data_IF_732728090034
#
_entry.id   IF_732728090034
#
_cell.length_a   1.000
_cell.length_b   1.000
_cell.length_c   1.000
_cell.angle_alpha   90.00
_cell.angle_beta   90.00
_cell.angle_gamma   90.00
#
_symmetry.space_group_name_H-M   'P 1'
#
loop_
_entity.id
_entity.type
_entity.pdbx_description
1 polymer ?
#
# COMPACT_ATOMS: atom_id res chain seq x y z
N UNK A 1 2.46 23.88 -4.72
CA UNK A 1 1.07 23.00 -3.98
C UNK A 1 0.86 23.05 -3.03
N UNK A 2 -0.30 23.36 -2.74
CA UNK A 2 -1.04 23.03 -0.94
C UNK A 2 -0.36 21.33 -0.38
N UNK A 3 0.29 21.88 0.51
CA UNK A 3 0.22 19.81 0.92
C UNK A 3 -1.45 20.01 2.38
N UNK A 4 -2.18 20.39 1.32
CA UNK A 4 -3.59 19.52 2.37
C UNK A 4 -3.07 18.15 3.27
N UNK A 5 -2.74 18.06 4.39
CA UNK A 5 -2.57 17.23 5.36
C UNK A 5 -3.57 16.01 5.35
N UNK A 6 -2.91 15.33 4.78
CA UNK A 6 -3.38 13.95 4.98
C UNK A 6 -3.94 13.65 6.01
N UNK A 7 -5.38 13.92 6.35
CA UNK A 7 -5.74 13.94 7.70
C UNK A 7 -7.28 12.34 7.37
N UNK A 8 -6.71 11.05 7.99
CA UNK A 8 -7.57 10.28 8.44
C UNK A 8 -8.58 10.38 9.44
N UNK A 9 -8.43 10.72 10.36
CA UNK A 9 -9.13 10.80 11.95
C UNK A 9 -10.80 10.26 11.17
N UNK A 10 -11.57 9.51 11.88
CA UNK A 10 -12.81 9.13 12.27
C UNK A 10 -12.94 8.69 10.83
N UNK A 11 -12.23 8.66 9.89
CA UNK A 11 -12.25 7.73 8.40
C UNK A 11 -11.65 6.45 8.54
N UNK A 12 -12.33 5.44 7.60
CA UNK A 12 -11.91 4.21 7.58
C UNK A 12 -10.95 3.73 5.94
N UNK A 13 -10.08 3.40 6.44
CA UNK A 13 -8.86 2.79 5.50
C UNK A 13 -8.69 1.68 5.22
N UNK A 14 -8.66 1.63 3.43
CA UNK A 14 -8.73 0.43 2.89
C UNK A 14 -6.92 0.43 2.40
N UNK A 15 -6.01 0.03 3.09
CA UNK A 15 -4.62 -0.17 3.26
C UNK A 15 -4.17 -1.32 2.42
N UNK A 16 -4.14 -1.52 1.00
CA UNK A 16 -3.45 -2.50 0.25
C UNK A 16 -2.13 -2.59 -0.44
N UNK A 17 -1.76 -3.54 -0.36
CA UNK A 17 -0.11 -3.54 -0.11
C UNK A 17 0.09 -4.70 -1.86
N UNK A 18 0.94 -4.53 -2.50
CA UNK A 18 1.42 -5.50 -3.54
C UNK A 18 1.79 -6.59 -2.72
N UNK A 19 2.93 -6.93 -2.16
CA UNK A 19 3.44 -8.13 -1.91
C UNK A 19 3.54 -8.21 -0.30
N UNK A 20 4.14 -9.13 0.04
CA UNK A 20 4.29 -9.66 1.33
C UNK A 20 5.54 -8.53 2.36
N UNK A 21 6.33 -8.04 2.02
CA UNK A 21 7.16 -7.36 2.33
C UNK A 21 6.58 -5.92 2.56
N UNK A 22 6.05 -5.52 1.74
CA UNK A 22 5.45 -3.99 1.66
C UNK A 22 4.19 -4.66 3.33
N UNK A 23 3.38 -5.40 3.27
CA UNK A 23 2.59 -5.92 4.48
C UNK A 23 3.30 -6.02 5.27
N UNK A 24 4.12 -6.90 5.73
CA UNK A 24 4.62 -6.65 6.68
C UNK A 24 5.13 -5.54 7.33
N UNK A 25 6.10 -4.77 6.54
CA UNK A 25 6.48 -3.56 6.52
C UNK A 25 5.54 -2.60 7.37
N UNK A 26 4.39 -2.36 6.43
CA UNK A 26 3.24 -1.98 6.87
C UNK A 26 2.50 -1.97 8.22
N UNK A 27 2.47 -3.14 8.73
CA UNK A 27 2.11 -3.94 9.83
C UNK A 27 2.95 -3.59 10.83
N UNK A 28 4.29 -3.64 10.76
CA UNK A 28 5.37 -3.29 11.89
C UNK A 28 4.96 -1.39 11.99
N UNK A 29 5.04 -0.70 10.78
CA UNK A 29 4.65 0.36 11.18
C UNK A 29 3.34 0.84 11.85
N UNK A 30 2.34 0.08 11.73
CA UNK A 30 1.19 -0.04 12.24
C UNK A 30 1.20 -0.32 13.82
N UNK A 31 1.89 -1.18 13.85
CA UNK A 31 1.90 -2.10 14.86
C UNK A 31 2.82 -0.78 16.40
N UNK A 32 3.60 -0.18 15.71
CA UNK A 32 4.76 1.27 16.69
C UNK A 32 4.08 2.49 16.40
N UNK A 33 2.49 2.33 15.98
CA UNK A 33 2.20 4.03 15.60
C UNK A 33 3.03 5.06 14.83
N UNK A 34 3.56 4.45 13.85
CA UNK A 34 4.79 5.28 12.82
C UNK A 34 4.27 5.86 11.89
N UNK A 35 2.56 5.27 11.55
CA UNK A 35 1.61 6.26 10.50
C UNK A 35 1.00 7.28 10.75
N UNK A 36 0.23 7.97 10.03
CA UNK A 36 -0.64 9.34 9.95
C UNK A 36 -2.17 8.16 10.29
N UNK A 37 -2.00 6.86 10.42
CA UNK A 37 -3.28 6.17 10.73
C UNK A 37 -3.10 5.48 11.51
N UNK A 38 -4.15 4.60 12.46
CA UNK A 38 -3.88 3.94 12.86
C UNK A 38 -4.33 2.20 12.55
N UNK A 39 -3.95 1.18 13.33
CA UNK A 39 -4.44 -0.19 12.97
C UNK A 39 -6.23 -0.02 13.42
N UNK A 40 -6.51 0.51 14.21
CA UNK A 40 -8.06 0.36 14.53
C UNK A 40 -8.96 1.07 13.45
N UNK A 41 -8.06 2.12 12.25
CA UNK A 41 -8.52 2.80 11.70
C UNK A 41 -8.74 1.95 10.02
N UNK A 42 -8.35 0.95 10.23
CA UNK A 42 -8.37 0.07 8.79
C UNK A 42 -9.31 -0.64 8.88
N UNK A 43 -10.07 -0.84 7.64
CA UNK A 43 -10.63 -2.20 7.36
C UNK A 43 -10.94 -3.23 8.09
N UNK A 44 -11.62 -4.11 8.82
CA UNK A 44 -11.65 -5.27 9.77
C UNK A 44 -10.21 -5.23 10.40
N UNK A 45 -9.47 -4.17 10.70
CA UNK A 45 -8.25 -4.15 11.63
C UNK A 45 -6.94 -4.36 10.34
N UNK A 46 -7.04 -4.69 9.49
CA UNK A 46 -5.85 -5.58 8.68
C UNK A 46 -5.68 -4.95 7.37
N UNK A 47 -4.58 -5.38 7.22
CA UNK A 47 -3.90 -4.47 5.77
C UNK A 47 -4.45 -5.69 4.71
N UNK A 48 -5.20 -5.09 3.30
CA UNK A 48 -5.59 -5.83 2.02
C UNK A 48 -4.47 -6.38 1.50
N UNK A 49 -4.04 -7.57 0.76
CA UNK A 49 -3.64 -7.84 -0.14
C UNK A 49 -4.27 -7.24 -1.14
N UNK A 50 -3.22 -7.20 -2.45
CA UNK A 50 -3.67 -6.55 -3.79
C UNK A 50 -4.48 -7.82 -4.70
N UNK A 51 -5.65 -7.62 -5.14
CA UNK A 51 -6.92 -8.35 -6.06
C UNK A 51 -6.99 -7.53 -6.87
N UNK A 52 -7.77 -7.78 -8.07
CA UNK A 52 -8.05 -7.12 -9.04
C UNK A 52 -9.07 -5.70 -8.82
N UNK A 53 -8.90 -5.24 -9.68
CA UNK A 53 -10.12 -3.63 -9.57
C UNK A 53 -11.10 -3.81 -9.52
N UNK A 54 -11.86 -5.48 -9.84
CA UNK A 54 -13.18 -5.61 -9.81
C UNK A 54 -13.16 -6.15 -8.35
N UNK A 55 -12.77 -7.11 -8.37
CA UNK A 55 -12.56 -7.73 -6.83
C UNK A 55 -12.95 -6.37 -5.71
N UNK A 56 -12.09 -5.41 -6.11
CA UNK A 56 -12.16 -4.58 -4.83
C UNK A 56 -13.51 -3.71 -5.10
N UNK A 57 -13.83 -3.55 -5.85
CA UNK A 57 -15.20 -2.98 -6.18
C UNK A 57 -16.52 -3.80 -5.56
N UNK A 58 -16.08 -4.94 -6.16
CA UNK A 58 -17.00 -5.59 -5.72
C UNK A 58 -17.18 -6.06 -4.25
N UNK A 59 -16.00 -6.28 -3.67
CA UNK A 59 -15.67 -6.55 -2.08
C UNK A 59 -16.00 -5.54 -0.94
N UNK A 60 -15.00 -4.99 -1.53
CA UNK A 60 -15.28 -3.42 -0.34
C UNK A 60 -15.70 -2.03 -1.16
N UNK A 61 -15.87 -1.32 -2.23
CA UNK A 61 -16.15 -0.60 -2.14
C UNK A 61 -17.91 -0.93 -2.64
N UNK A 62 -18.37 -1.36 -2.98
CA UNK A 62 -19.95 -2.17 -2.94
C UNK A 62 -20.58 -1.88 -1.35
N UNK A 63 -19.65 -2.12 -0.43
CA UNK A 63 -20.28 -1.54 0.87
C UNK A 63 -21.06 -1.02 0.99
N UNK A 64 -22.06 -0.84 1.83
CA UNK A 64 -22.47 0.73 2.47
C UNK A 64 -21.99 0.69 3.78
N UNK A 65 -21.27 2.22 3.46
CA UNK A 65 -19.89 3.25 4.58
C UNK A 65 -21.01 4.49 4.61
N UNK A 66 -22.45 4.20 4.72
CA UNK A 66 -23.10 5.05 5.15
C UNK A 66 -22.49 7.01 4.61
N UNK A 67 -22.01 7.67 5.60
CA UNK A 67 -21.61 9.06 5.54
C UNK A 67 -20.15 9.26 5.75
N UNK A 68 -19.58 7.66 5.58
CA UNK A 68 -18.11 7.54 5.89
C UNK A 68 -17.10 6.94 4.85
N UNK A 69 -17.13 7.11 3.73
CA UNK A 69 -16.62 6.71 2.08
C UNK A 69 -15.55 6.14 2.77
N UNK A 70 -14.80 5.14 2.28
CA UNK A 70 -13.33 4.95 2.86
C UNK A 70 -12.13 5.36 1.96
N UNK A 71 -11.11 5.88 2.76
CA UNK A 71 -9.91 6.10 1.76
C UNK A 71 -8.89 4.96 1.33
N UNK A 72 -8.18 5.12 0.10
CA UNK A 72 -8.03 3.63 -0.65
C UNK A 72 -6.16 4.47 -0.40
N UNK A 73 -5.79 3.55 -0.08
CA UNK A 73 -3.76 3.71 0.46
C UNK A 73 -3.42 2.05 -0.71
N UNK A 74 -2.92 2.67 -1.54
CA UNK A 74 -2.57 1.58 -2.44
C UNK A 74 -0.30 1.49 -2.40
N UNK A 75 -0.15 0.61 -2.07
CA UNK A 75 1.24 0.34 -2.06
C UNK A 75 2.03 -0.47 -2.45
N UNK A 76 2.55 0.16 -4.04
CA UNK A 76 2.81 -0.79 -5.16
C UNK A 76 4.18 -0.73 -5.31
N UNK A 77 4.32 -1.61 -6.04
CA UNK A 77 5.52 -1.99 -6.72
C UNK A 77 6.20 -1.02 -7.82
N UNK A 78 5.51 -0.65 -8.42
CA UNK A 78 5.66 0.29 -9.88
C UNK A 78 4.18 0.82 -10.34
N UNK A 79 4.38 1.74 -10.92
CA UNK A 79 3.82 2.66 -11.18
C UNK A 79 2.94 2.49 -12.31
N UNK A 80 3.16 1.31 -12.70
CA UNK A 80 2.33 0.83 -14.23
C UNK A 80 0.68 0.23 -13.88
N UNK A 81 0.49 0.03 -12.43
CA UNK A 81 -0.95 -0.38 -12.48
C UNK A 81 -1.82 0.41 -12.66
N UNK A 82 -2.82 0.45 -13.82
CA UNK A 82 -4.16 1.14 -13.70
C UNK A 82 -5.07 0.78 -12.63
N UNK A 83 -4.81 1.39 -11.87
CA UNK A 83 -5.98 1.79 -10.83
C UNK A 83 -7.92 2.21 -11.34
N UNK A 84 -8.35 1.75 -12.43
CA UNK A 84 -9.43 2.33 -13.23
C UNK A 84 -10.77 1.29 -12.47
N UNK A 85 -11.61 2.47 -11.92
CA UNK A 85 -12.42 2.09 -11.27
C UNK A 85 -13.66 2.39 -12.07
N UNK A 86 -14.33 1.28 -12.40
CA UNK A 86 -15.95 1.91 -13.08
C UNK A 86 -17.03 2.58 -11.86
N UNK A 87 -17.55 3.40 -13.17
CA UNK A 87 -18.97 4.18 -12.51
C UNK A 87 -19.66 3.57 -11.55
N UNK A 88 -19.93 3.93 -10.41
CA UNK A 88 -19.98 5.41 -10.14
C UNK A 88 -18.50 5.33 -9.02
N UNK A 89 -17.83 4.47 -8.76
CA UNK A 89 -16.99 4.58 -7.69
C UNK A 89 -15.92 5.28 -7.84
N UNK A 90 -15.83 5.54 -9.63
CA UNK A 90 -14.87 6.48 -9.96
C UNK A 90 -14.94 7.69 -9.42
N UNK A 91 -15.94 8.02 -9.48
CA UNK A 91 -16.27 9.79 -9.45
C UNK A 91 -16.56 9.65 -7.51
N UNK A 92 -17.12 8.86 -7.13
CA UNK A 92 -17.00 8.85 -5.54
C UNK A 92 -15.47 8.58 -5.28
N UNK A 93 -14.67 8.32 -5.56
CA UNK A 93 -13.72 7.87 -4.74
C UNK A 93 -12.52 8.55 -5.58
N UNK A 94 -12.81 9.33 -5.99
CA UNK A 94 -11.76 10.71 -6.85
C UNK A 94 -10.67 11.51 -6.29
N UNK A 95 -10.68 11.55 -5.33
CA UNK A 95 -10.48 12.72 -4.25
C UNK A 95 -10.11 11.49 -2.79
N UNK A 96 -10.15 10.50 -2.89
CA UNK A 96 -9.85 9.55 -1.59
C UNK A 96 -8.70 8.43 -2.11
N UNK A 97 -8.08 8.38 -3.31
CA UNK A 97 -7.50 7.18 -3.78
C UNK A 97 -5.61 7.44 -3.95
N UNK A 98 -5.07 7.51 -2.48
CA UNK A 98 -3.41 8.03 -2.89
C UNK A 98 -2.95 6.48 -3.35
N UNK A 99 -1.66 6.69 -3.87
CA UNK A 99 -0.67 5.75 -4.63
C UNK A 99 0.71 5.93 -4.21
N UNK A 100 1.36 5.01 -3.13
CA UNK A 100 2.88 5.00 -2.67
C UNK A 100 3.37 3.95 -3.03
N UNK A 101 4.55 4.55 -4.36
CA UNK A 101 5.22 3.54 -5.25
C UNK A 101 6.66 3.38 -4.25
N UNK A 102 7.00 2.07 -3.91
CA UNK A 102 8.37 1.27 -3.33
C UNK A 102 9.04 1.04 -4.36
N UNK A 103 9.23 1.53 -5.64
CA UNK A 103 10.00 1.67 -6.59
C UNK A 103 11.63 2.30 -6.15
N UNK A 104 12.47 1.21 -6.23
CA UNK A 104 12.70 0.27 -6.91
C UNK A 104 11.93 -0.84 -6.57
N UNK A 105 12.43 -1.06 -5.57
CA UNK A 105 11.81 -2.20 -4.11
C UNK A 105 11.96 -2.07 -3.05
N UNK A 106 10.73 -2.61 -1.66
CA UNK A 106 11.29 -1.66 -1.12
C UNK A 106 12.14 -2.80 -0.16
N UNK A 107 12.39 -4.19 -0.72
CA UNK A 107 13.43 -5.00 -0.01
C UNK A 107 14.66 -4.45 -0.53
N UNK A 108 15.28 -3.18 -1.00
CA UNK A 108 16.31 -2.26 -0.79
C UNK A 108 16.75 -2.29 0.41
N UNK A 109 15.81 -1.87 1.42
CA UNK A 109 15.70 -1.16 2.63
C UNK A 109 16.25 -2.43 3.53
N UNK A 110 16.28 -3.68 3.08
CA UNK A 110 16.85 -4.93 3.85
C UNK A 110 18.11 -5.21 3.29
N UNK A 111 18.64 -4.80 1.93
CA UNK A 111 19.71 -5.21 1.62
C UNK A 111 20.53 -3.81 2.13
N UNK A 112 19.88 -2.54 2.30
CA UNK A 112 20.63 -1.73 2.63
C UNK A 112 21.42 -2.48 4.31
N UNK A 113 20.35 -2.38 5.32
CA UNK A 113 20.68 -3.24 6.61
C UNK A 113 21.62 -3.77 6.78
N UNK A 114 21.73 -5.13 5.86
CA UNK A 114 22.56 -5.90 5.92
C UNK A 114 24.16 -5.48 5.28
N UNK A 115 24.24 -4.37 4.70
CA UNK A 115 25.13 -3.93 3.90
C UNK A 115 26.12 -4.48 2.66
N UNK A 116 25.00 -5.06 2.07
CA UNK A 116 25.69 -5.98 0.88
C UNK A 116 24.98 -4.99 -0.41
N UNK A 117 24.91 -3.52 -0.29
CA UNK A 117 24.93 -2.73 -1.36
C UNK A 117 25.73 -3.21 -2.89
N UNK A 118 26.90 -3.71 -1.99
CA UNK A 118 28.23 -3.39 -3.30
C UNK A 118 28.12 -5.13 -3.53
N UNK A 119 27.49 -6.10 -3.13
CA UNK A 119 27.44 -7.67 -3.57
C UNK A 119 26.19 -7.36 -4.56
N UNK A 120 25.10 -6.61 -4.10
CA UNK A 120 23.87 -6.69 -4.65
C UNK A 120 23.77 -6.23 -6.17
N UNK A 121 25.24 -4.62 -6.44
CA UNK A 121 25.21 -4.47 -7.61
C UNK A 121 26.16 -4.77 -8.58
N UNK A 122 26.49 -6.37 -8.15
CA UNK A 122 27.09 -6.98 -9.16
C UNK A 122 25.96 -8.13 -10.05
N UNK A 123 25.72 -8.46 -9.02
CA UNK A 123 24.49 -9.52 -9.74
C UNK A 123 23.54 -9.34 -10.54
N UNK A 124 23.09 -8.00 -10.76
CA UNK A 124 22.23 -7.79 -11.97
C UNK A 124 21.12 -8.04 -11.92
N UNK A 125 20.23 -8.29 -10.58
CA UNK A 125 18.61 -8.69 -10.18
C UNK A 125 17.90 -7.69 -9.38
N UNK A 126 16.60 -8.02 -9.44
CA UNK A 126 15.89 -7.29 -8.58
C UNK A 126 15.72 -7.43 -7.10
N UNK A 127 15.86 -6.64 -6.29
CA UNK A 127 16.28 -6.59 -4.95
C UNK A 127 14.86 -7.70 -4.16
N UNK A 128 14.18 -8.17 -4.81
CA UNK A 128 13.65 -9.36 -3.89
C UNK A 128 13.83 -10.71 -4.89
N UNK A 129 14.16 -10.91 -5.83
CA UNK A 129 14.95 -11.88 -5.90
C UNK A 129 16.50 -12.13 -5.58
N UNK A 130 17.19 -10.60 -5.21
CA UNK A 130 18.47 -11.30 -4.47
C UNK A 130 18.06 -11.14 -2.84
N UNK A 131 17.02 -11.03 -2.36
CA UNK A 131 16.78 -11.05 -0.82
C UNK A 131 16.44 -12.37 -0.73
N UNK A 132 15.47 -12.78 -1.20
CA UNK A 132 15.05 -14.07 -1.43
C UNK A 132 16.24 -15.47 -1.57
N UNK A 133 17.23 -14.79 -2.56
CA UNK A 133 18.55 -15.97 -2.49
C UNK A 133 19.46 -15.92 -1.56
N UNK A 134 19.63 -14.83 -0.21
CA UNK A 134 20.79 -14.88 0.69
C UNK A 134 20.01 -14.21 1.95
N UNK A 135 18.86 -14.12 2.54
CA UNK A 135 17.76 -14.02 3.64
C UNK A 135 16.70 -14.84 3.75
#
# INVERSE_FOLDING_TARGET
MQRDELNFENNIVLCICEGNAETDIIDILLDNNMLIFTRDMLFEKRVLRRESVDRIQDNYLSLDYGSKLPFILRIIDSKHDAFKLREPYKTMYKSRIYTFCTSPEIEMLIIYDKKDIKCFNKENMKPSVYCKANY
#
